data_IF_469705857278
#
_entry.id   IF_469705857278
#
_cell.length_a   1.000
_cell.length_b   1.000
_cell.length_c   1.000
_cell.angle_alpha   90.00
_cell.angle_beta   90.00
_cell.angle_gamma   90.00
#
_symmetry.space_group_name_H-M   'P 1'
#
loop_
_entity.id
_entity.type
_entity.pdbx_description
1 polymer ?
#
# COMPACT_ATOMS: atom_id res chain seq x y z
N UNK A 1 20.65 -23.65 -23.22
CA UNK A 1 19.95 -23.27 -21.95
C UNK A 1 19.20 -24.20 -20.83
N UNK A 2 19.29 -24.88 -19.94
CA UNK A 2 18.29 -25.44 -19.19
C UNK A 2 16.48 -24.81 -19.15
N UNK A 3 15.88 -25.48 -19.83
CA UNK A 3 14.38 -24.86 -19.92
C UNK A 3 14.10 -24.68 -18.10
N UNK A 4 13.51 -23.53 -17.92
CA UNK A 4 12.98 -23.10 -16.56
C UNK A 4 11.44 -23.18 -16.58
N UNK A 5 10.73 -24.26 -16.50
CA UNK A 5 9.34 -24.85 -16.54
C UNK A 5 8.91 -24.12 -15.42
N UNK A 6 9.01 -23.59 -14.20
CA UNK A 6 8.52 -23.23 -12.89
C UNK A 6 7.13 -22.61 -12.86
N UNK A 7 6.53 -23.00 -12.37
CA UNK A 7 4.51 -22.50 -12.50
C UNK A 7 4.75 -21.11 -12.02
N UNK A 8 4.27 -20.07 -12.19
CA UNK A 8 4.17 -18.73 -11.35
C UNK A 8 3.40 -18.87 -9.59
N UNK A 9 4.37 -18.31 -9.31
CA UNK A 9 3.89 -18.81 -7.85
C UNK A 9 3.91 -17.18 -6.92
N UNK A 10 2.40 -17.09 -7.06
CA UNK A 10 2.34 -15.58 -6.29
C UNK A 10 2.46 -15.19 -5.42
N UNK A 11 2.80 -14.32 -4.56
CA UNK A 11 3.02 -13.74 -3.51
C UNK A 11 1.74 -12.86 -2.85
N UNK A 12 1.31 -13.92 -2.29
CA UNK A 12 -0.60 -13.93 -1.37
C UNK A 12 -0.59 -13.78 -0.11
N UNK A 13 0.52 -14.30 0.13
CA UNK A 13 0.63 -14.47 2.13
C UNK A 13 1.66 -13.32 2.75
N UNK A 14 1.99 -12.95 3.89
CA UNK A 14 2.54 -12.67 4.80
C UNK A 14 4.33 -13.68 4.51
N UNK A 15 3.28 -15.04 5.37
CA UNK A 15 4.40 -15.95 5.39
C UNK A 15 5.21 -16.40 4.26
N UNK A 16 4.42 -16.33 2.78
CA UNK A 16 5.00 -16.71 1.59
C UNK A 16 6.19 -15.22 1.33
N UNK A 17 5.95 -14.31 1.12
CA UNK A 17 6.83 -13.06 1.44
C UNK A 17 8.06 -13.15 2.42
N UNK A 18 7.89 -13.55 3.43
CA UNK A 18 8.57 -13.74 4.51
C UNK A 18 9.54 -15.32 4.02
N UNK A 19 9.07 -16.11 3.37
CA UNK A 19 10.09 -17.19 3.12
C UNK A 19 10.99 -16.76 2.11
N UNK A 20 10.25 -16.27 1.02
CA UNK A 20 11.05 -15.52 0.33
C UNK A 20 12.16 -14.59 0.26
N UNK A 21 11.69 -13.67 0.64
CA UNK A 21 12.53 -12.55 0.71
C UNK A 21 13.73 -13.30 1.77
N UNK A 22 13.21 -14.31 2.22
CA UNK A 22 14.95 -15.41 3.44
C UNK A 22 15.52 -16.03 2.61
N UNK A 23 15.06 -16.58 1.82
CA UNK A 23 15.89 -17.23 0.95
C UNK A 23 16.47 -16.05 0.19
N UNK A 24 16.13 -14.95 -0.91
CA UNK A 24 16.79 -14.21 -1.66
C UNK A 24 17.94 -13.66 -0.52
N UNK A 25 17.39 -13.04 0.56
CA UNK A 25 18.49 -12.32 1.56
C UNK A 25 19.52 -13.15 1.98
N UNK A 26 19.66 -14.71 1.24
CA UNK A 26 20.38 -15.79 2.27
C UNK A 26 21.37 -16.00 0.47
N UNK A 27 20.83 -16.14 -0.39
CA UNK A 27 21.40 -15.91 -1.60
C UNK A 27 22.95 -14.55 -1.95
N UNK A 28 22.14 -13.38 -1.27
CA UNK A 28 22.71 -12.29 -1.32
C UNK A 28 24.23 -12.50 -0.02
N UNK A 29 23.88 -13.64 0.65
CA UNK A 29 24.72 -13.30 1.84
C UNK A 29 25.86 -13.99 1.25
N UNK A 30 25.40 -15.73 0.47
CA UNK A 30 25.97 -16.36 -0.29
C UNK A 30 27.01 -15.90 -1.22
N UNK A 31 26.27 -15.00 -2.36
CA UNK A 31 27.46 -14.76 -3.13
C UNK A 31 28.45 -13.88 -2.34
N UNK A 32 27.79 -12.72 -1.76
CA UNK A 32 29.16 -11.83 -0.86
C UNK A 32 30.06 -12.68 -0.71
N UNK A 33 30.20 -13.63 0.00
CA UNK A 33 30.82 -14.97 0.92
C UNK A 33 31.58 -15.63 -0.69
N UNK A 34 31.11 -15.51 -1.71
CA UNK A 34 31.69 -16.27 -2.46
C UNK A 34 32.59 -15.52 -3.44
N UNK A 35 32.50 -13.71 -3.49
CA UNK A 35 32.89 -12.68 -4.17
C UNK A 35 34.37 -12.49 -3.17
N UNK A 36 34.26 -13.14 -1.56
CA UNK A 36 35.19 -12.53 -0.62
C UNK A 36 36.05 -13.81 -1.14
N UNK A 37 35.47 -14.95 -0.75
CA UNK A 37 36.42 -16.12 -1.11
C UNK A 37 36.92 -16.06 -2.21
N UNK A 38 37.02 -15.07 -3.37
CA UNK A 38 37.45 -15.17 -4.43
C UNK A 38 37.15 -16.12 -5.41
N UNK A 39 35.33 -16.95 -5.28
CA UNK A 39 35.38 -18.19 -5.82
C UNK A 39 33.98 -17.88 -6.81
N UNK A 40 33.84 -16.33 -7.15
CA UNK A 40 33.20 -15.52 -7.87
C UNK A 40 33.94 -14.33 -8.58
N UNK A 41 33.92 -14.00 -9.93
CA UNK A 41 34.77 -12.80 -10.07
C UNK A 41 34.13 -11.66 -9.37
N UNK A 42 34.88 -10.37 -9.26
CA UNK A 42 34.15 -9.31 -8.60
C UNK A 42 33.23 -8.55 -9.37
N UNK A 43 33.27 -8.33 -10.77
CA UNK A 43 32.37 -7.81 -11.32
C UNK A 43 30.95 -8.44 -11.44
N UNK A 44 31.45 -9.83 -11.43
CA UNK A 44 29.94 -11.12 -11.70
C UNK A 44 28.87 -10.76 -10.66
N UNK A 45 30.02 -11.23 -9.45
CA UNK A 45 29.31 -10.77 -7.78
C UNK A 45 28.49 -9.37 -7.79
N UNK A 46 29.16 -8.17 -8.32
CA UNK A 46 28.18 -7.46 -8.46
C UNK A 46 27.39 -7.21 -9.36
N UNK A 47 27.16 -7.87 -10.50
CA UNK A 47 26.08 -8.05 -11.15
C UNK A 47 25.15 -8.11 -10.44
N UNK A 48 24.79 -9.93 -9.62
CA UNK A 48 23.91 -10.51 -9.77
C UNK A 48 23.56 -9.78 -7.86
N UNK A 49 24.53 -9.63 -7.07
CA UNK A 49 23.91 -8.93 -5.72
C UNK A 49 22.74 -7.50 -6.56
N UNK A 50 22.84 -7.33 -7.72
CA UNK A 50 22.42 -5.82 -8.14
C UNK A 50 20.86 -6.72 -8.31
N UNK A 51 20.69 -7.92 -9.11
CA UNK A 51 19.71 -8.21 -9.56
C UNK A 51 19.36 -8.92 -7.97
N UNK A 52 19.72 -9.73 -7.30
CA UNK A 52 18.76 -10.03 -5.90
C UNK A 52 18.29 -8.67 -5.31
N UNK A 53 19.04 -7.51 -5.19
CA UNK A 53 18.19 -6.43 -4.04
C UNK A 53 16.93 -6.16 -5.14
N UNK A 54 17.11 -6.03 -6.72
CA UNK A 54 15.78 -5.97 -7.71
C UNK A 54 15.09 -6.41 -7.05
N UNK A 55 15.01 -8.07 -7.15
CA UNK A 55 14.22 -9.07 -7.01
C UNK A 55 13.40 -8.34 -5.53
N UNK A 56 14.06 -8.13 -4.88
CA UNK A 56 13.71 -8.22 -3.30
C UNK A 56 12.41 -7.10 -3.23
N UNK A 57 12.91 -5.68 -4.12
CA UNK A 57 11.77 -4.94 -4.24
C UNK A 57 10.64 -5.24 -4.79
N UNK A 58 10.99 -6.12 -6.22
CA UNK A 58 9.58 -6.44 -7.18
C UNK A 58 8.89 -7.71 -5.45
N UNK A 59 9.33 -8.30 -5.11
CA UNK A 59 8.69 -9.41 -4.35
C UNK A 59 7.99 -8.30 -3.42
N UNK A 60 8.35 -7.13 -2.66
CA UNK A 60 7.45 -6.18 -2.11
C UNK A 60 6.68 -5.52 -2.67
N UNK A 61 7.06 -5.02 -3.98
CA UNK A 61 6.28 -4.30 -4.91
C UNK A 61 4.84 -5.69 -5.20
N UNK A 62 4.75 -6.61 -5.50
CA UNK A 62 3.62 -7.60 -5.38
C UNK A 62 2.92 -7.88 -4.24
N UNK A 63 3.63 -7.94 -3.12
CA UNK A 63 3.17 -8.06 -1.62
C UNK A 63 2.24 -6.85 -1.23
N UNK A 64 2.46 -5.70 -1.86
CA UNK A 64 1.96 -4.80 -0.83
C UNK A 64 0.46 -4.49 -1.77
N UNK A 65 0.87 -4.85 -2.78
CA UNK A 65 -0.25 -4.92 -4.40
C UNK A 65 -1.32 -5.48 -4.02
N UNK A 66 -0.98 -7.20 -3.46
CA UNK A 66 -2.18 -8.16 -3.85
C UNK A 66 -2.70 -7.68 -2.34
N UNK A 67 -1.82 -7.77 -1.38
CA UNK A 67 -3.01 -6.96 -0.06
C UNK A 67 -3.75 -6.01 -0.16
N UNK A 68 -3.52 -4.52 -1.10
CA UNK A 68 -4.26 -4.21 -1.22
C UNK A 68 -5.44 -3.86 -1.75
N UNK A 69 -4.89 -5.16 -2.63
CA UNK A 69 -6.39 -5.65 -3.93
C UNK A 69 -7.20 -6.52 -2.83
N UNK A 70 -7.09 -7.25 -2.18
CA UNK A 70 -7.23 -8.48 -1.22
C UNK A 70 -8.05 -7.48 -0.46
N UNK A 71 -7.93 -6.57 0.34
CA UNK A 71 -8.50 -5.96 1.31
C UNK A 71 -9.38 -5.18 0.89
N UNK A 72 -8.97 -5.10 -0.87
CA UNK A 72 -10.64 -4.68 -1.08
C UNK A 72 -11.39 -5.08 -2.13
N UNK A 73 -11.60 -6.22 -2.00
CA UNK A 73 -12.49 -7.51 -2.10
C UNK A 73 -13.04 -7.65 -1.31
N UNK A 74 -12.50 -7.34 0.11
CA UNK A 74 -13.07 -7.93 1.62
C UNK A 74 -13.73 -6.53 2.10
N UNK A 75 -13.96 -5.51 1.06
CA UNK A 75 -14.32 -3.90 1.62
C UNK A 75 -13.85 -3.65 2.80
N UNK A 76 -12.46 -3.33 2.92
CA UNK A 76 -11.96 -3.19 4.19
C UNK A 76 -10.74 -1.67 3.60
N UNK A 77 -11.50 -0.85 3.79
CA UNK A 77 -10.67 0.14 2.60
C UNK A 77 -9.69 0.94 3.42
N UNK A 78 -9.71 0.60 4.71
CA UNK A 78 -8.29 0.58 6.05
C UNK A 78 -7.43 0.29 5.82
N UNK A 79 -7.64 -1.10 5.36
CA UNK A 79 -6.21 -2.18 5.09
C UNK A 79 -5.67 -2.13 3.86
N UNK A 80 -6.31 -1.36 2.86
CA UNK A 80 -6.08 -0.97 1.34
C UNK A 80 -5.39 0.11 1.51
N UNK A 81 -5.35 1.09 2.35
CA UNK A 81 -5.10 2.34 2.31
C UNK A 81 -3.64 2.01 3.67
N UNK A 82 -3.59 1.28 4.53
CA UNK A 82 -2.47 0.86 5.01
C UNK A 82 -1.24 0.36 3.95
N UNK A 83 -1.85 -0.93 3.04
CA UNK A 83 -0.96 -1.60 2.63
C UNK A 83 -0.35 -0.59 1.17
N UNK A 84 -1.19 -0.09 0.72
CA UNK A 84 -0.51 1.14 -0.41
C UNK A 84 0.61 2.27 -0.06
N UNK A 85 -0.23 2.80 1.35
CA UNK A 85 0.62 3.59 2.00
C UNK A 85 2.15 2.74 2.34
N UNK A 86 2.52 1.77 3.20
CA UNK A 86 3.81 1.33 3.19
C UNK A 86 4.30 0.77 1.92
N UNK A 87 3.67 0.51 0.96
CA UNK A 87 4.32 0.32 -0.56
C UNK A 87 4.77 1.58 -0.88
N UNK A 88 4.00 2.64 -0.98
CA UNK A 88 5.08 4.09 -1.31
C UNK A 88 6.14 4.46 -0.02
N UNK A 89 5.93 4.25 0.92
CA UNK A 89 6.97 4.83 1.54
C UNK A 89 8.38 3.31 1.64
N UNK A 90 8.00 2.57 1.30
CA UNK A 90 8.88 1.07 0.95
C UNK A 90 9.72 1.54 -0.77
N UNK A 91 8.79 2.51 -1.56
CA UNK A 91 9.48 2.38 -2.65
C UNK A 91 10.48 3.62 -2.76
N UNK A 92 10.04 4.73 -2.05
CA UNK A 92 11.02 5.94 -1.87
C UNK A 92 11.70 6.47 -1.05
N UNK A 93 12.08 4.65 -0.23
CA UNK A 93 13.14 4.43 0.73
C UNK A 93 14.40 3.71 -0.20
N UNK A 94 14.06 3.39 -1.54
CA UNK A 94 15.07 2.28 -2.19
C UNK A 94 16.21 3.32 -2.35
N UNK A 95 17.81 2.75 -2.58
CA UNK A 95 18.51 3.54 -2.91
C UNK A 95 18.75 4.10 -4.17
N UNK A 96 18.23 3.16 -5.08
CA UNK A 96 17.82 4.22 -6.91
C UNK A 96 16.01 3.57 -7.09
N UNK A 97 15.74 4.70 -6.37
CA UNK A 97 13.94 4.76 -6.79
C UNK A 97 13.74 4.77 -8.88
N UNK A 98 14.91 5.03 -8.97
CA UNK A 98 14.30 5.24 -10.50
C UNK A 98 13.51 4.08 -11.61
N UNK A 99 14.04 3.07 -11.37
CA UNK A 99 13.42 1.53 -11.86
C UNK A 99 12.07 1.78 -11.45
N UNK A 100 11.53 2.11 -10.27
CA UNK A 100 10.26 2.21 -9.40
C UNK A 100 9.13 2.81 -9.62
N UNK A 101 9.62 3.84 -10.86
CA UNK A 101 8.63 5.46 -10.85
C UNK A 101 7.17 4.95 -11.27
N UNK A 102 6.77 3.53 -12.00
CA UNK A 102 5.29 2.97 -12.39
C UNK A 102 4.89 2.29 -11.16
N UNK A 103 5.39 1.77 -10.92
CA UNK A 103 4.82 1.22 -9.40
C UNK A 103 4.69 2.18 -8.39
N UNK A 104 5.76 2.85 -7.60
CA UNK A 104 5.54 4.02 -7.38
C UNK A 104 3.90 4.50 -7.25
N UNK A 105 3.77 5.32 -8.80
CA UNK A 105 2.41 6.26 -9.03
C UNK A 105 1.35 4.96 -9.13
N UNK A 106 1.60 3.94 -9.30
CA UNK A 106 0.28 2.98 -9.26
C UNK A 106 -0.17 2.71 -7.56
N UNK A 107 0.74 2.66 -7.02
CA UNK A 107 0.79 2.82 -5.35
C UNK A 107 -0.12 3.94 -5.08
N UNK A 108 0.32 5.17 -5.52
CA UNK A 108 -0.23 6.62 -5.13
C UNK A 108 -1.48 6.57 -5.25
N UNK A 109 -1.67 6.38 -6.66
CA UNK A 109 -3.48 6.09 -7.23
C UNK A 109 -4.28 5.17 -6.45
N UNK A 110 -3.67 4.34 -6.17
CA UNK A 110 -4.49 3.26 -5.51
C UNK A 110 -4.68 4.02 -3.80
N UNK A 111 -3.65 4.37 -3.15
CA UNK A 111 -3.65 4.78 -2.28
C UNK A 111 -4.79 6.23 -2.21
N UNK A 112 -4.64 7.24 -3.03
CA UNK A 112 -5.57 7.75 -2.67
C UNK A 112 -7.34 7.46 -3.31
N UNK A 113 -7.41 6.37 -4.28
CA UNK A 113 -8.30 5.66 -4.26
C UNK A 113 -9.16 5.15 -2.33
N UNK A 114 -8.20 4.39 -2.15
CA UNK A 114 -8.24 3.82 -0.74
C UNK A 114 -8.63 4.93 0.35
N UNK A 115 -8.52 6.41 0.34
CA UNK A 115 -8.60 7.42 1.27
C UNK A 115 -10.23 7.86 0.75
N UNK A 116 -10.33 8.20 -0.17
CA UNK A 116 -12.14 8.24 -0.58
C UNK A 116 -12.87 7.82 -0.26
N UNK A 117 -12.64 6.10 -0.78
CA UNK A 117 -13.60 5.37 -0.16
C UNK A 117 -13.74 5.16 1.68
N UNK A 118 -12.86 5.41 1.92
CA UNK A 118 -12.90 5.53 3.87
C UNK A 118 -13.83 7.18 4.30
N UNK A 119 -13.39 8.04 3.49
CA UNK A 119 -14.24 9.28 3.51
C UNK A 119 -15.71 9.17 3.05
N UNK A 120 -15.79 8.38 2.57
CA UNK A 120 -17.56 8.41 1.89
C UNK A 120 -18.01 7.14 2.74
N UNK A 121 -17.00 5.91 3.42
CA UNK A 121 -17.89 5.24 4.36
C UNK A 121 -18.02 5.90 6.18
N UNK A 122 -17.23 7.22 5.95
CA UNK A 122 -17.66 8.12 7.70
C UNK A 122 -18.32 9.11 6.99
N UNK A 123 -18.62 9.58 5.97
CA UNK A 123 -19.48 10.70 6.06
C UNK A 123 -21.62 10.14 6.23
N UNK A 124 -21.86 10.66 6.97
CA UNK A 124 -23.02 10.20 7.58
C UNK A 124 -24.53 10.52 6.20
N UNK A 125 -24.77 9.06 6.07
CA UNK A 125 -25.95 9.06 4.96
C UNK A 125 -26.73 10.21 5.51
N UNK A 126 -27.05 11.13 4.55
CA UNK A 126 -27.87 12.34 4.46
C UNK A 126 -29.69 11.39 4.98
N UNK A 127 -30.00 10.67 4.76
CA UNK A 127 -31.03 9.85 5.22
C UNK A 127 -30.83 9.17 7.13
N UNK A 128 -29.85 9.23 7.72
CA UNK A 128 -29.94 8.54 8.75
C UNK A 128 -30.42 9.73 9.71
N UNK A 129 -31.62 9.40 10.14
CA UNK A 129 -32.27 10.33 11.12
C UNK A 129 -31.69 9.62 12.58
N UNK A 130 -30.59 10.77 13.01
CA UNK A 130 -29.74 10.35 14.70
C UNK A 130 -30.34 11.44 15.44
N UNK A 131 -30.26 11.07 16.70
CA UNK A 131 -30.86 12.51 17.50
C UNK A 131 -29.99 13.36 17.40
N UNK A 132 -28.56 14.02 16.97
CA UNK A 132 -28.20 14.98 16.36
C UNK A 132 -29.07 15.76 15.37
N UNK A 133 -28.88 14.80 13.59
CA UNK A 133 -29.34 15.08 12.84
C UNK A 133 -31.06 15.78 12.99
N UNK A 134 -31.51 15.37 14.09
CA UNK A 134 -33.27 16.02 14.55
C UNK A 134 -33.19 16.85 15.47
N UNK A 135 -32.18 16.69 16.15
CA UNK A 135 -32.03 18.55 17.29
C UNK A 135 -31.49 19.52 16.11
N UNK A 136 -30.60 19.16 14.74
CA UNK A 136 -30.61 20.69 13.99
C UNK A 136 -31.66 20.55 13.26
N UNK A 137 -32.91 20.28 13.11
CA UNK A 137 -34.35 20.76 12.20
C UNK A 137 -34.75 21.56 13.42
N UNK A 138 -34.80 21.02 14.81
CA UNK A 138 -35.84 21.34 15.91
C UNK A 138 -34.80 23.09 15.89
N UNK A 139 -33.45 22.98 15.74
CA UNK A 139 -32.76 24.42 15.91
C UNK A 139 -33.30 25.48 14.88
N UNK A 140 -33.54 25.09 13.26
CA UNK A 140 -33.94 25.80 12.20
C UNK A 140 -35.21 26.14 12.20
N UNK A 141 -36.03 25.62 12.87
CA UNK A 141 -37.63 26.10 13.27
C UNK A 141 -37.67 26.93 14.09
N UNK A 142 -36.96 27.14 15.27
CA UNK A 142 -36.76 27.96 16.43
C UNK A 142 -36.34 29.41 16.00
N UNK A 143 -36.08 29.60 14.91
CA UNK A 143 -35.54 30.98 13.77
C UNK A 143 -36.63 32.03 13.52
N UNK A 144 -37.93 31.51 14.58
CA UNK A 144 -38.96 33.02 14.11
C UNK A 144 -39.40 33.84 15.17
N UNK A 145 -38.61 34.37 16.01
CA UNK A 145 -38.51 35.14 16.69
C UNK A 145 -38.99 36.53 16.54
N UNK A 146 -39.63 36.84 15.73
CA UNK A 146 -40.33 38.16 14.11
C UNK A 146 -40.21 38.85 15.93
N UNK A 147 -39.81 39.91 15.64
CA UNK A 147 -39.69 41.68 16.41
C UNK A 147 -41.43 41.37 16.49
N UNK A 148 -42.07 41.45 17.85
CA UNK A 148 -42.75 42.94 18.19
C UNK A 148 -42.27 44.24 18.46
N UNK A 149 -41.92 44.88 17.70
CA UNK A 149 -41.60 46.54 17.64
C UNK A 149 -43.09 47.37 18.24
N UNK A 150 -43.15 47.39 19.74
CA UNK A 150 -44.17 48.33 20.51
C UNK A 150 -43.42 49.29 20.91
N UNK A 151 -43.44 50.54 20.26
CA UNK A 151 -43.23 52.02 20.64
C UNK A 151 -45.11 52.45 21.03
N UNK A 152 -45.08 52.48 21.97
CA UNK A 152 -45.56 53.95 21.98
C UNK A 152 -45.13 54.59 24.08
#
# INVERSE_FOLDING_TARGET
>A
SIPVNNPPNPIMTEAKAKDVRFLLETLHGQITRAAKDRLLPANEAKHWLKEIRHLLVVLHIEFFNNLGQLAFQQNQPGQARLAYERGVQYLRKQADPAPYGQSLKAFEAQLVRANALLQSTLEPSSDEVNALTEGLKTEEAEGDWKKKAIYD
#
